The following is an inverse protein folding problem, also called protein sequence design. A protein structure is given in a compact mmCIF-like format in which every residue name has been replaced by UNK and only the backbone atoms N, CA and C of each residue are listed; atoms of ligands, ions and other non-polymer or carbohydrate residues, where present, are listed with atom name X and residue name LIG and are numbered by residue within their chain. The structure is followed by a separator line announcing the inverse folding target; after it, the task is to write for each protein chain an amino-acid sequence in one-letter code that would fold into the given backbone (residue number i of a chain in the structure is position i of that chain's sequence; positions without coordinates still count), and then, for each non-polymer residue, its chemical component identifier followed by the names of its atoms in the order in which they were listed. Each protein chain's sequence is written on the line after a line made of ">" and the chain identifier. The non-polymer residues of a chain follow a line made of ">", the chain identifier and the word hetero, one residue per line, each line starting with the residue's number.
data_IF_722242650960
#
_entry.id   IF_722242650960
#
_cell.length_a   1.000
_cell.length_b   1.000
_cell.length_c   1.000
_cell.angle_alpha   90.00
_cell.angle_beta   90.00
_cell.angle_gamma   90.00
#
_symmetry.space_group_name_H-M   'P 1'
#
loop_
_entity.id
_entity.type
_entity.pdbx_description
1 polymer ?
#
# COMPACT_ATOMS: atom_id res chain seq x y z
N UNK A 1 -38.55 8.95 12.19
CA UNK A 1 -38.55 8.76 11.29
C UNK A 1 -36.93 9.43 10.65
N UNK A 2 -36.12 10.39 11.25
CA UNK A 2 -34.89 10.90 10.77
C UNK A 2 -33.49 9.20 10.98
N UNK A 3 -33.88 8.62 11.79
CA UNK A 3 -33.12 7.18 12.04
C UNK A 3 -32.93 6.34 11.12
N UNK A 4 -34.56 6.10 10.12
CA UNK A 4 -34.71 5.63 9.15
C UNK A 4 -33.96 5.81 7.90
N UNK A 5 -34.33 7.02 7.74
CA UNK A 5 -33.19 7.37 6.12
C UNK A 5 -31.71 7.47 6.35
N UNK A 6 -31.27 7.52 7.71
CA UNK A 6 -29.88 7.71 7.68
C UNK A 6 -29.10 6.19 7.75
N UNK A 7 -30.31 5.34 8.14
CA UNK A 7 -29.71 3.71 8.02
C UNK A 7 -29.67 3.13 6.55
N UNK A 8 -30.70 3.36 5.73
CA UNK A 8 -30.80 3.12 4.53
C UNK A 8 -30.06 3.99 3.27
N UNK A 9 -29.46 5.05 3.72
CA UNK A 9 -28.69 5.86 3.26
C UNK A 9 -27.17 4.96 3.21
N UNK A 10 -27.03 4.72 4.58
CA UNK A 10 -25.41 4.12 4.94
C UNK A 10 -25.58 2.90 4.32
N UNK A 11 -26.99 2.15 4.01
CA UNK A 11 -26.98 0.70 3.45
C UNK A 11 -26.86 1.00 2.27
N UNK A 12 -27.55 1.83 1.38
CA UNK A 12 -26.80 1.80 0.10
C UNK A 12 -25.60 2.45 -0.40
N UNK A 13 -25.21 3.02 0.18
CA UNK A 13 -23.28 3.47 0.39
C UNK A 13 -22.43 2.25 0.29
N UNK A 14 -23.00 1.56 1.43
CA UNK A 14 -22.01 0.03 1.57
C UNK A 14 -22.61 -0.77 0.41
N UNK A 15 -23.60 -1.03 -0.18
CA UNK A 15 -24.35 -1.62 -1.18
C UNK A 15 -23.03 -1.70 -2.86
N UNK A 16 -23.04 0.15 -2.93
CA UNK A 16 -22.95 0.48 -3.67
C UNK A 16 -21.00 0.39 -3.71
N UNK A 17 -20.80 0.69 -3.07
CA UNK A 17 -19.10 0.45 -2.42
C UNK A 17 -18.89 -1.33 -2.59
N UNK A 18 -19.97 -2.07 -2.40
CA UNK A 18 -19.47 -3.55 -2.41
C UNK A 18 -19.43 -3.72 -4.15
N UNK A 19 -20.66 -3.31 -4.75
CA UNK A 19 -20.72 -3.26 -6.46
C UNK A 19 -19.47 -3.34 -6.95
N UNK A 20 -19.09 -2.00 -6.23
CA UNK A 20 -17.69 -1.54 -7.05
C UNK A 20 -16.64 -2.20 -7.08
N UNK A 21 -16.08 -2.64 -5.54
CA UNK A 21 -15.14 -3.56 -5.52
C UNK A 21 -15.56 -4.62 -5.71
N UNK A 22 -16.61 -5.36 -6.06
CA UNK A 22 -17.07 -6.61 -7.23
C UNK A 22 -16.65 -6.50 -8.29
N UNK A 23 -17.17 -5.08 -9.22
CA UNK A 23 -16.11 -4.82 -10.94
C UNK A 23 -15.33 -4.74 -10.94
N UNK A 24 -14.33 -4.24 -10.09
CA UNK A 24 -13.24 -4.00 -9.84
C UNK A 24 -12.18 -5.49 -9.80
N UNK A 25 -12.60 -6.48 -8.80
CA UNK A 25 -12.02 -7.92 -8.98
C UNK A 25 -12.42 -8.63 -10.08
N UNK A 26 -13.81 -8.40 -10.62
CA UNK A 26 -14.01 -8.88 -12.07
C UNK A 26 -12.79 -8.67 -13.07
N UNK A 27 -12.71 -7.45 -12.79
CA UNK A 27 -12.04 -6.66 -14.33
C UNK A 27 -10.82 -7.20 -13.91
N UNK A 28 -10.17 -7.36 -12.90
CA UNK A 28 -8.18 -7.62 -12.51
C UNK A 28 -8.08 -9.32 -12.74
N UNK A 29 -9.70 -10.11 -12.31
CA UNK A 29 -9.37 -11.43 -12.79
C UNK A 29 -9.53 -11.49 -14.41
N UNK A 30 -10.00 -11.11 -15.17
CA UNK A 30 -10.11 -10.86 -16.63
C UNK A 30 -9.46 -10.94 -17.47
N UNK A 31 -8.22 -9.78 -16.44
CA UNK A 31 -7.09 -9.36 -17.35
C UNK A 31 -5.97 -10.24 -17.29
N UNK A 32 -5.74 -10.88 -15.52
CA UNK A 32 -4.95 -11.98 -15.70
C UNK A 32 -5.29 -13.64 -15.85
N UNK A 33 -6.46 -13.58 -16.11
CA UNK A 33 -7.08 -15.03 -16.84
C UNK A 33 -6.74 -15.10 -18.44
N UNK A 34 -6.92 -13.59 -19.06
CA UNK A 34 -6.29 -12.60 -20.52
C UNK A 34 -4.74 -13.40 -20.94
N UNK A 35 -4.33 -12.82 -19.35
CA UNK A 35 -2.47 -12.67 -19.72
C UNK A 35 -2.03 -14.82 -19.56
N UNK A 36 -2.61 -15.10 -18.44
CA UNK A 36 -2.90 -16.74 -18.25
C UNK A 36 -3.29 -17.34 -19.47
N UNK A 37 -3.89 -16.95 -20.26
CA UNK A 37 -4.31 -17.77 -21.54
C UNK A 37 -3.26 -17.45 -22.45
N UNK A 38 -3.28 -16.08 -22.74
CA UNK A 38 -2.39 -16.61 -23.35
C UNK A 38 -0.27 -16.90 -23.52
N UNK A 39 -0.10 -16.76 -22.55
CA UNK A 39 1.35 -17.47 -21.59
C UNK A 39 0.57 -19.13 -22.14
N UNK A 40 -0.51 -19.69 -21.79
CA UNK A 40 -0.57 -21.38 -21.64
C UNK A 40 -0.49 -21.64 -22.91
N UNK A 41 -0.83 -20.57 -24.29
CA UNK A 41 -1.21 -20.94 -25.64
C UNK A 41 0.72 -20.52 -26.39
N UNK A 42 1.30 -20.31 -25.42
CA UNK A 42 2.92 -20.10 -26.20
C UNK A 42 2.99 -18.36 -26.71
N UNK A 43 1.80 -17.75 -26.16
CA UNK A 43 2.13 -16.40 -26.88
C UNK A 43 2.44 -15.43 -26.05
N UNK A 44 3.63 -15.50 -25.56
CA UNK A 44 4.33 -15.00 -25.18
C UNK A 44 4.61 -13.47 -25.03
N UNK A 45 4.76 -12.83 -26.34
CA UNK A 45 4.98 -11.50 -26.98
C UNK A 45 3.55 -10.77 -26.53
N UNK A 46 2.51 -11.44 -27.31
CA UNK A 46 1.10 -10.92 -27.01
C UNK A 46 0.79 -10.97 -25.60
N UNK A 47 0.99 -11.70 -25.03
CA UNK A 47 1.08 -11.66 -23.29
C UNK A 47 1.69 -10.35 -22.57
N UNK A 48 2.82 -10.51 -22.78
CA UNK A 48 3.66 -9.13 -23.04
C UNK A 48 3.08 -7.74 -23.21
N UNK A 49 2.40 -7.63 -24.48
CA UNK A 49 1.79 -6.38 -25.23
C UNK A 49 0.72 -5.86 -24.34
N UNK A 50 0.19 -7.03 -24.41
CA UNK A 50 -0.96 -6.82 -23.28
C UNK A 50 -1.23 -6.39 -21.97
N UNK A 51 -0.16 -6.98 -21.28
CA UNK A 51 0.61 -6.13 -20.00
C UNK A 51 1.14 -4.67 -20.39
N UNK A 52 1.75 -4.99 -20.89
CA UNK A 52 2.22 -3.26 -21.37
C UNK A 52 0.62 -2.28 -21.85
N UNK A 53 -0.13 -2.06 -22.46
CA UNK A 53 -1.09 -1.97 -22.74
C UNK A 53 -1.77 -1.62 -21.48
N UNK A 54 -1.93 -2.28 -20.34
CA UNK A 54 -2.64 -2.38 -19.13
C UNK A 54 -1.72 -1.03 -18.53
N UNK A 55 -0.43 -1.41 -18.53
CA UNK A 55 0.29 -0.38 -17.94
C UNK A 55 0.69 0.79 -18.85
N UNK A 56 0.68 0.84 -20.32
CA UNK A 56 0.95 2.13 -20.31
C UNK A 56 -0.16 2.78 -20.69
N UNK A 57 -1.42 2.40 -20.39
CA UNK A 57 -2.88 3.49 -20.00
C UNK A 57 -2.35 4.02 -18.82
N UNK A 58 -1.69 3.21 -18.18
CA UNK A 58 -1.24 4.12 -16.61
C UNK A 58 0.29 4.18 -16.26
N UNK A 59 1.38 4.46 -17.82
CA UNK A 59 2.43 5.02 -17.33
C UNK A 59 3.06 6.28 -17.48
N UNK A 60 2.93 6.66 -16.33
CA UNK A 60 3.93 7.56 -16.48
C UNK A 60 4.40 7.57 -14.80
N UNK A 61 5.77 6.35 -15.10
CA UNK A 61 6.05 6.27 -13.81
C UNK A 61 7.64 6.74 -12.88
N UNK A 62 7.40 7.42 -13.74
CA UNK A 62 9.17 7.97 -12.79
C UNK A 62 8.97 8.82 -11.72
N UNK A 63 8.24 8.51 -10.77
CA UNK A 63 8.05 9.29 -9.49
C UNK A 63 7.96 8.07 -8.51
N UNK A 64 8.16 6.76 -8.49
CA UNK A 64 8.27 5.86 -7.48
C UNK A 64 9.73 5.39 -6.65
N UNK A 65 10.61 6.44 -7.26
CA UNK A 65 12.14 6.18 -6.96
C UNK A 65 12.64 4.97 -7.76
N UNK A 66 13.33 4.26 -6.74
CA UNK A 66 14.53 3.19 -7.48
C UNK A 66 13.79 1.84 -7.18
N UNK A 67 12.73 1.84 -6.77
CA UNK A 67 11.78 0.36 -7.12
C UNK A 67 12.06 -0.63 -8.23
N UNK A 68 13.06 -1.26 -7.72
CA UNK A 68 12.89 -2.45 -9.57
C UNK A 68 12.21 -3.83 -9.02
N UNK A 69 11.10 -3.89 -8.17
CA UNK A 69 9.73 -4.80 -8.24
C UNK A 69 8.84 -4.01 -8.46
N UNK A 70 8.71 -5.36 -9.89
CA UNK A 70 7.48 -4.70 -11.09
C UNK A 70 6.00 -5.00 -10.09
N UNK A 71 5.92 -5.71 -9.31
CA UNK A 71 4.12 -6.05 -8.84
C UNK A 71 4.16 -4.87 -8.08
N UNK A 72 4.97 -4.12 -7.02
CA UNK A 72 5.23 -3.35 -6.11
C UNK A 72 5.28 -1.67 -7.19
N UNK A 73 5.85 -1.55 -8.52
CA UNK A 73 5.50 -0.27 -8.78
C UNK A 73 4.20 -0.29 -9.16
N UNK A 74 4.00 -1.47 -10.37
CA UNK A 74 2.42 -1.38 -11.40
C UNK A 74 1.50 -0.90 -9.86
N UNK A 75 1.19 -1.69 -8.89
CA UNK A 75 0.17 -1.55 -7.62
C UNK A 75 0.11 -0.27 -7.34
N UNK A 76 1.49 0.39 -6.73
CA UNK A 76 2.19 1.59 -6.36
C UNK A 76 1.34 2.77 -7.45
N UNK A 77 1.85 2.57 -8.52
CA UNK A 77 1.41 3.56 -9.53
C UNK A 77 0.04 4.12 -9.61
N UNK A 78 -0.59 2.60 -9.47
CA UNK A 78 -2.47 2.77 -9.89
C UNK A 78 -3.08 3.60 -8.49
N UNK A 79 -2.33 2.99 -6.99
CA UNK A 79 -2.89 3.69 -5.72
C UNK A 79 -2.51 5.41 -5.92
N UNK A 80 -1.59 5.94 -6.53
CA UNK A 80 -0.48 7.24 -6.20
C UNK A 80 -1.65 7.69 -7.19
N UNK A 81 -2.10 7.35 -8.47
CA UNK A 81 -3.21 7.83 -9.36
C UNK A 81 -4.81 8.10 -8.90
N UNK A 82 -4.75 7.22 -8.07
CA UNK A 82 -6.19 7.51 -7.55
C UNK A 82 -6.34 8.51 -6.37
N UNK A 83 -5.38 8.58 -5.60
CA UNK A 83 -5.08 10.09 -4.87
C UNK A 83 -4.73 11.04 -5.15
N UNK A 84 -4.15 11.23 -6.28
CA UNK A 84 -3.96 12.49 -6.91
C UNK A 84 -5.29 12.76 -7.59
N UNK A 85 -6.29 11.65 -8.13
CA UNK A 85 -7.67 12.26 -8.29
C UNK A 85 -8.47 12.68 -7.32
N UNK A 86 -7.94 12.32 -5.96
CA UNK A 86 -8.92 13.12 -5.34
C UNK A 86 -8.46 14.33 -4.45
N UNK A 87 -7.15 14.62 -5.38
CA UNK A 87 -6.38 16.00 -4.63
C UNK A 87 -5.14 16.04 -3.78
N UNK A 88 -5.16 15.05 -3.73
CA UNK A 88 -3.99 14.64 -2.86
C UNK A 88 -2.72 14.23 -3.37
N UNK A 89 -1.48 15.13 -2.84
CA UNK A 89 -0.12 14.69 -3.14
C UNK A 89 0.67 13.73 -2.70
N UNK A 90 1.10 12.89 -3.35
CA UNK A 90 1.93 11.45 -2.39
C UNK A 90 3.48 11.48 -3.19
N UNK A 91 4.12 11.46 -2.24
CA UNK A 91 5.60 11.61 -2.29
C UNK A 91 5.97 10.32 -2.06
N UNK A 92 6.94 9.50 -2.80
CA UNK A 92 7.52 8.29 -2.71
C UNK A 92 8.73 8.19 -2.69
N UNK A 93 9.51 7.14 -1.86
CA UNK A 93 10.85 7.12 -1.49
C UNK A 93 11.31 5.52 -1.48
N UNK A 94 11.23 4.90 -2.58
CA UNK A 94 10.90 3.28 -2.64
C UNK A 94 12.34 2.57 -3.16
N UNK A 95 13.28 2.17 -2.19
CA UNK A 95 14.26 1.44 -2.57
C UNK A 95 14.08 0.09 -2.15
N UNK A 96 13.45 -0.71 -3.18
CA UNK A 96 13.28 -2.09 -3.25
C UNK A 96 14.10 -2.95 -4.44
N UNK A 97 15.09 -3.73 -4.31
CA UNK A 97 15.17 -5.18 -5.59
C UNK A 97 14.20 -6.09 -5.78
N UNK A 98 14.30 -6.54 -6.86
CA UNK A 98 13.52 -7.18 -7.71
C UNK A 98 13.14 -8.27 -6.73
N UNK A 99 14.13 -9.02 -6.30
CA UNK A 99 13.88 -10.27 -5.59
C UNK A 99 13.91 -9.72 -4.32
N UNK A 100 12.69 -10.11 -2.91
CA UNK A 100 12.86 -10.12 -1.68
C UNK A 100 12.18 -11.45 -0.93
N UNK A 101 12.75 -11.40 -0.05
CA UNK A 101 12.42 -12.50 0.54
C UNK A 101 10.67 -12.32 1.99
N UNK A 102 9.87 -11.33 1.26
CA UNK A 102 8.76 -11.16 1.44
C UNK A 102 7.79 -11.84 0.20
N UNK A 103 6.83 -12.30 0.36
CA UNK A 103 6.04 -12.28 -1.30
C UNK A 103 5.62 -10.79 -1.17
N UNK A 104 5.44 -10.50 -2.78
CA UNK A 104 4.91 -9.69 -3.70
C UNK A 104 3.01 -9.64 -2.89
N UNK A 105 2.48 -10.76 -2.88
CA UNK A 105 0.99 -10.12 -1.73
C UNK A 105 0.96 -9.51 -0.63
N UNK A 106 2.07 -9.99 0.31
CA UNK A 106 2.33 -9.73 1.30
C UNK A 106 2.27 -8.63 1.45
N UNK A 107 3.69 -7.68 0.72
CA UNK A 107 4.21 -6.56 0.14
C UNK A 107 2.78 -5.52 -0.03
N UNK A 108 1.71 -6.04 -1.48
CA UNK A 108 0.63 -5.95 -1.90
C UNK A 108 -0.52 -5.03 -0.51
N UNK A 109 -0.44 -6.38 0.30
CA UNK A 109 -1.07 -6.28 1.30
C UNK A 109 -0.75 -4.92 2.16
N UNK A 110 0.73 -4.77 2.33
CA UNK A 110 0.81 -3.93 3.82
C UNK A 110 1.04 -2.39 2.90
N UNK A 111 1.58 -2.19 1.82
CA UNK A 111 1.27 -1.20 0.64
C UNK A 111 0.29 -0.55 0.61
N UNK A 112 -0.78 -1.30 0.56
CA UNK A 112 -2.18 -1.10 0.23
C UNK A 112 -3.30 -0.36 1.67
N UNK A 113 -2.91 -1.31 2.80
CA UNK A 113 -3.71 -0.60 3.58
C UNK A 113 -2.91 0.46 4.23
N UNK A 114 -1.65 0.38 4.39
CA UNK A 114 -0.68 1.88 3.99
C UNK A 114 -1.62 2.84 3.67
N UNK A 115 -1.70 2.56 2.30
CA UNK A 115 -2.26 3.92 1.28
C UNK A 115 -3.58 4.10 1.50
N UNK A 116 -4.41 3.00 2.03
CA UNK A 116 -5.91 3.11 2.33
C UNK A 116 -6.33 3.92 3.69
N UNK A 117 -5.71 3.86 4.35
CA UNK A 117 -5.09 4.54 5.59
C UNK A 117 -5.24 6.10 5.63
N UNK A 118 -4.00 6.35 5.13
CA UNK A 118 -3.62 7.86 5.18
C UNK A 118 -4.48 8.91 3.73
N UNK A 119 -4.65 7.49 2.43
CA UNK A 119 -6.39 8.50 1.93
C UNK A 119 -7.80 8.75 2.69
N UNK A 120 -7.82 7.77 3.32
CA UNK A 120 -9.28 7.86 4.30
C UNK A 120 -9.33 9.42 5.37
N UNK A 121 -7.70 9.59 6.17
CA UNK A 121 -6.69 10.22 6.70
C UNK A 121 -7.52 11.85 6.07
N UNK A 122 -6.96 11.57 4.53
CA UNK A 122 -6.54 13.33 4.22
C UNK A 122 -7.67 13.30 3.48
N UNK A 123 -8.79 12.46 3.60
CA UNK A 123 -10.28 12.88 2.60
C UNK A 123 -10.83 14.61 3.02
N UNK A 124 -10.61 14.92 3.99
CA UNK A 124 -11.10 15.96 4.75
C UNK A 124 -9.81 17.26 4.74
N UNK A 125 -9.05 17.21 4.71
CA UNK A 125 -8.11 18.07 4.83
C UNK A 125 -7.92 19.12 3.27
N UNK A 126 -7.67 20.08 3.60
CA UNK A 126 -6.98 21.39 2.58
C UNK A 126 -5.68 20.65 2.19
N UNK A 127 -5.43 20.20 0.52
CA UNK A 127 -4.15 20.35 0.28
C UNK A 127 -3.10 18.99 0.88
N UNK A 128 -4.02 18.12 1.39
CA UNK A 128 -2.61 17.11 2.06
C UNK A 128 -1.89 16.30 1.22
N UNK A 129 -0.86 15.72 1.97
CA UNK A 129 0.56 15.34 1.17
C UNK A 129 1.05 13.48 1.83
N UNK A 130 1.18 12.80 1.57
CA UNK A 130 0.96 11.43 2.30
C UNK A 130 2.76 11.40 1.41
N UNK A 131 3.20 10.78 2.49
CA UNK A 131 4.95 10.59 2.47
C UNK A 131 5.09 9.23 2.16
N UNK A 132 4.92 8.28 1.35
CA UNK A 132 5.49 6.90 1.51
C UNK A 132 7.05 6.51 1.10
N UNK A 133 7.33 5.77 2.28
CA UNK A 133 8.54 5.37 2.00
C UNK A 133 9.34 3.81 2.20
N UNK A 134 9.99 3.05 1.28
CA UNK A 134 10.82 1.67 1.51
C UNK A 134 11.78 1.42 1.36
N UNK A 135 12.76 0.75 2.18
CA UNK A 135 13.85 0.55 2.20
C UNK A 135 14.39 -0.64 3.46
N UNK A 136 15.70 -1.57 2.57
CA UNK A 136 16.06 -2.29 3.33
C UNK A 136 17.03 -1.56 4.72
N UNK A 137 17.19 -1.94 5.95
CA UNK A 137 17.83 -1.50 6.85
C UNK A 137 18.18 -2.66 7.67
N UNK A 138 19.64 -3.06 8.24
CA UNK A 138 19.80 -3.95 9.28
C UNK A 138 18.93 -5.17 9.25
N UNK A 139 19.17 -5.47 7.98
CA UNK A 139 17.90 -7.22 7.77
C UNK A 139 16.78 -6.66 7.99
N UNK A 140 15.77 -5.58 7.89
CA UNK A 140 14.60 -5.51 7.75
C UNK A 140 14.30 -4.50 6.60
N UNK A 141 13.29 -5.00 6.26
CA UNK A 141 12.08 -4.31 5.46
C UNK A 141 11.80 -3.18 6.22
N UNK A 142 11.90 -2.03 5.90
CA UNK A 142 11.39 -0.86 6.43
C UNK A 142 10.40 0.04 5.24
N UNK A 143 9.07 -0.41 5.86
CA UNK A 143 8.02 0.87 5.07
C UNK A 143 7.21 1.40 6.10
N UNK A 144 7.48 2.86 5.35
CA UNK A 144 6.70 4.22 6.89
C UNK A 144 6.14 4.82 5.15
N UNK A 145 4.76 5.20 5.91
CA UNK A 145 3.72 5.59 5.57
C UNK A 145 3.78 7.01 6.63
N UNK A 146 3.22 8.33 6.26
CA UNK A 146 2.94 9.23 7.00
C UNK A 146 2.48 10.32 5.87
N UNK A 147 1.25 10.80 6.82
CA UNK A 147 0.59 11.46 6.48
C UNK A 147 -0.39 12.62 7.87
N UNK A 148 -0.78 14.03 7.03
CA UNK A 148 -1.21 15.19 8.50
C UNK A 148 -2.16 14.48 9.02
N UNK A 149 -1.82 14.75 10.07
CA UNK A 149 -2.81 14.43 10.85
C UNK A 149 -3.57 15.84 11.66
N UNK A 150 -4.88 15.82 11.79
CA UNK A 150 -5.51 17.03 12.29
C UNK A 150 -5.02 17.28 14.31
N UNK A 151 -4.93 18.40 14.29
CA UNK A 151 -4.55 18.41 16.15
C UNK A 151 -5.74 18.27 16.75
N UNK A 152 -5.67 17.04 17.72
CA UNK A 152 -6.83 16.83 18.75
C UNK A 152 -6.84 18.39 19.47
N UNK A 153 -8.14 18.96 19.84
CA UNK A 153 -8.05 20.14 20.36
C UNK A 153 -7.43 19.57 22.31
N UNK A 154 -6.56 20.62 22.85
CA UNK A 154 -6.10 20.49 23.79
C UNK A 154 -7.44 20.41 24.86
N UNK A 155 -6.81 18.94 26.05
CA UNK A 155 -7.88 18.83 27.08
C UNK A 155 -8.38 17.42 27.20
N UNK A 156 -8.13 16.43 25.75
CA UNK A 156 -8.21 15.23 26.14
C UNK A 156 -7.42 14.28 26.63
N UNK A 157 -6.73 14.20 28.00
CA UNK A 157 -5.60 13.39 28.22
C UNK A 157 -5.47 11.81 27.94
N UNK A 158 -4.23 11.62 26.74
CA UNK A 158 -4.24 10.68 25.96
C UNK A 158 -4.68 9.71 27.05
N UNK A 159 -5.90 8.89 26.33
CA UNK A 159 -5.97 7.41 26.73
C UNK A 159 -6.78 6.64 25.79
N UNK A 160 -6.98 7.38 24.85
CA UNK A 160 -7.67 6.31 23.29
C UNK A 160 -6.71 6.40 22.82
N UNK A 161 -6.27 4.91 22.61
CA UNK A 161 -5.86 4.29 21.16
C UNK A 161 -6.52 5.17 19.78
N UNK A 162 -5.93 5.60 19.32
CA UNK A 162 -6.30 6.38 18.18
C UNK A 162 -7.23 5.39 17.40
N UNK A 163 -8.63 5.77 17.09
CA UNK A 163 -9.62 5.14 16.31
C UNK A 163 -8.98 4.25 14.82
N UNK A 164 -8.19 4.69 13.90
CA UNK A 164 -7.15 4.19 13.17
C UNK A 164 -6.34 3.03 14.04
N UNK A 165 -6.00 2.98 15.31
CA UNK A 165 -5.20 2.05 15.45
C UNK A 165 -6.19 0.47 15.66
N UNK A 166 -7.46 0.74 16.02
CA UNK A 166 -8.49 -0.15 15.87
C UNK A 166 -9.15 -0.93 14.28
N UNK A 167 -8.74 0.19 13.56
CA UNK A 167 -9.21 -0.27 12.23
C UNK A 167 -8.63 -1.66 11.54
N UNK A 168 -9.67 -2.27 10.68
CA UNK A 168 -9.34 -3.74 10.52
C UNK A 168 -7.93 -3.13 9.43
N UNK A 169 -7.72 -2.45 8.86
CA UNK A 169 -5.95 -2.20 8.09
C UNK A 169 -4.71 -2.30 9.12
N UNK A 170 -4.93 -1.96 10.09
CA UNK A 170 -4.01 -1.83 11.23
C UNK A 170 -3.66 -3.43 11.75
N UNK A 171 -4.79 -4.14 12.08
CA UNK A 171 -4.76 -5.24 12.53
C UNK A 171 -4.18 -6.31 11.21
N UNK A 172 -4.59 -6.14 10.54
CA UNK A 172 -3.96 -6.59 9.10
C UNK A 172 -2.46 -6.73 8.73
N UNK A 173 -2.00 -5.22 8.99
CA UNK A 173 -0.57 -4.74 9.15
C UNK A 173 0.56 -5.41 10.29
N UNK A 174 -0.56 -5.65 11.58
CA UNK A 174 0.37 -5.86 12.80
C UNK A 174 0.48 -7.28 12.02
N UNK A 175 -0.61 -8.05 11.52
CA UNK A 175 -0.69 -9.79 11.17
C UNK A 175 0.50 -10.03 10.38
N UNK A 176 0.83 -9.24 9.20
CA UNK A 176 1.59 -8.94 7.96
C UNK A 176 2.97 -9.37 8.96
N UNK A 177 3.04 -7.95 9.87
CA UNK A 177 4.42 -7.53 10.46
C UNK A 177 4.73 -9.16 11.13
N UNK A 178 3.94 -9.66 12.22
CA UNK A 178 4.17 -10.69 13.16
C UNK A 178 4.51 -12.06 12.10
N UNK A 179 3.76 -12.50 10.66
CA UNK A 179 4.10 -13.33 10.13
C UNK A 179 5.92 -13.22 9.65
N UNK A 180 6.82 -12.29 9.15
CA UNK A 180 7.55 -11.45 9.25
C UNK A 180 8.82 -11.62 10.52
N UNK A 181 8.18 -12.01 11.84
CA UNK A 181 9.03 -11.45 13.41
C UNK A 181 9.47 -10.05 12.73
N UNK A 182 8.49 -9.61 12.43
CA UNK A 182 8.73 -7.95 12.47
C UNK A 182 7.54 -6.82 13.58
N UNK A 183 7.71 -5.60 13.03
CA UNK A 183 6.67 -5.03 14.37
C UNK A 183 5.88 -4.05 13.28
N UNK A 184 4.87 -3.74 13.75
CA UNK A 184 3.76 -2.34 13.31
C UNK A 184 3.90 -1.50 14.20
N UNK A 185 4.23 -0.48 14.08
CA UNK A 185 4.04 0.85 14.86
C UNK A 185 3.30 2.50 14.68
N UNK A 186 2.87 2.74 15.06
CA UNK A 186 2.11 4.22 14.76
C UNK A 186 2.60 5.26 16.05
N UNK A 187 2.59 6.58 15.01
CA UNK A 187 3.43 7.33 15.43
C UNK A 187 2.52 8.67 15.74
N UNK A 188 2.19 9.58 16.67
CA UNK A 188 1.30 10.62 16.17
C UNK A 188 1.83 11.98 16.98
N UNK A 189 2.78 13.32 15.59
CA UNK A 189 3.47 14.10 16.01
C UNK A 189 2.57 15.60 16.38
N UNK A 190 2.98 16.40 16.38
CA UNK A 190 2.27 17.53 16.14
C UNK A 190 1.32 17.87 15.11
N UNK A 191 1.64 17.66 14.27
CA UNK A 191 0.94 17.77 12.77
C UNK A 191 0.25 16.55 12.12
N UNK A 192 1.58 15.34 12.31
CA UNK A 192 1.74 14.19 11.50
C UNK A 192 1.49 12.79 12.27
N UNK A 193 0.51 12.47 11.50
CA UNK A 193 0.43 10.81 11.61
C UNK A 193 1.59 9.78 11.37
N UNK A 194 1.75 9.12 11.89
CA UNK A 194 3.02 7.92 11.19
C UNK A 194 2.68 6.43 10.90
N UNK A 195 2.77 5.50 10.06
CA UNK A 195 3.00 4.16 10.37
C UNK A 195 4.14 3.45 10.19
N UNK A 196 4.96 3.00 10.60
CA UNK A 196 6.05 2.07 10.20
C UNK A 196 6.01 0.52 10.54
N UNK A 197 6.07 -0.20 9.48
CA UNK A 197 6.08 -1.59 9.39
C UNK A 197 7.06 -2.14 8.60
N UNK A 198 7.68 -3.07 9.93
CA UNK A 198 9.10 -3.65 9.86
C UNK A 198 8.62 -5.12 9.51
N UNK A 199 9.09 -5.80 8.47
CA UNK A 199 9.68 -7.17 8.29
C UNK A 199 10.91 -7.39 8.52
N UNK A 200 10.84 -8.81 9.02
CA UNK A 200 12.55 -9.52 8.91
C UNK A 200 12.82 -9.75 7.81
N UNK A 201 13.97 -9.69 7.38
CA UNK A 201 14.49 -10.30 6.10
C UNK A 201 15.35 -11.65 6.72
N UNK A 202 14.34 -12.66 6.96
CA UNK A 202 15.15 -13.69 7.09
C UNK A 202 15.89 -14.67 5.91
N UNK A 203 17.46 -14.58 6.08
CA UNK A 203 18.10 -14.84 4.59
C UNK A 203 17.86 -16.57 5.00
N UNK A 204 17.03 -17.53 3.91
CA UNK A 204 17.05 -18.58 3.69
C UNK A 204 18.74 -19.40 3.81
N UNK A 205 18.37 -19.94 4.56
CA UNK A 205 19.59 -20.80 4.68
C UNK A 205 19.86 -21.81 3.53
N UNK A 206 20.99 -21.57 2.92
CA UNK A 206 21.73 -22.36 1.44
C UNK A 206 21.57 -21.44 0.37
N UNK A 207 22.65 -21.07 -0.04
CA UNK A 207 23.13 -21.07 -1.11
C UNK A 207 23.30 -19.87 -1.52
N UNK A 208 24.56 -18.90 -1.48
CA UNK A 208 25.06 -17.83 -1.96
C UNK A 208 24.68 -16.70 -0.98
N UNK A 209 25.81 -16.52 -0.36
CA UNK A 209 26.15 -14.91 -0.05
C UNK A 209 26.22 -14.03 -0.77
N UNK A 210 25.83 -12.93 -0.62
CA UNK A 210 26.14 -11.71 -1.70
C UNK A 210 25.03 -10.63 -1.05
N UNK A 211 24.68 -10.17 0.11
CA UNK A 211 24.14 -9.11 0.54
C UNK A 211 25.10 -9.22 1.90
N UNK A 212 26.06 -8.59 2.39
CA UNK A 212 26.99 -8.46 3.33
C UNK A 212 27.94 -7.74 2.74
N UNK A 213 28.46 -6.47 3.01
CA UNK A 213 29.65 -5.28 2.69
C UNK A 213 29.27 -4.76 1.46
N UNK A 214 28.48 -3.29 1.53
CA UNK A 214 28.48 -2.58 1.08
C UNK A 214 28.06 -1.02 2.23
N UNK A 215 28.69 -1.34 3.00
CA UNK A 215 28.52 0.10 4.15
C UNK A 215 29.86 0.71 4.14
N UNK A 216 30.59 1.38 3.43
CA UNK A 216 32.11 2.49 3.72
C UNK A 216 32.59 2.63 2.36
N UNK A 217 32.18 3.87 2.00
CA UNK A 217 33.26 4.66 1.58
C UNK A 217 32.84 5.75 1.19
#
# INVERSE_FOLDING_TARGET
>A
QVRSTMQLSHYTALTSQYEANRRIRHDILHHVNTIRYLLANGQQQEATEYAGQLLAENQRSSQLGQCDNPVIVAFLYGRVQEAKAQGITVETHIILPVELPVSNTDLVIVFGNLMDNAVEACAKLENPKIELNAHIEKGYLVITESNPAVPEPEGRKQRRIPELERSVGMQILKSVAEKYQGSCMSETGNCNYSVSVFLKLVQAKEGNAIYAENSCV
#
